data_IF_110169686906
#
_entry.id   IF_110169686906
#
_cell.length_a   1.000
_cell.length_b   1.000
_cell.length_c   1.000
_cell.angle_alpha   90.00
_cell.angle_beta   90.00
_cell.angle_gamma   90.00
#
_symmetry.space_group_name_H-M   'P 1'
#
loop_
_entity.id
_entity.type
_entity.pdbx_description
1 polymer ?
#
# COMPACT_ATOMS: atom_id res chain seq x y z
N UNK A 1 -11.52 15.70 -15.95
CA UNK A 1 -11.03 14.37 -16.50
C UNK A 1 -9.84 14.15 -15.89
N UNK A 2 -9.89 13.29 -14.82
CA UNK A 2 -8.82 12.95 -14.13
C UNK A 2 -7.69 11.97 -14.82
N UNK A 3 -6.64 11.83 -14.45
CA UNK A 3 -5.35 11.93 -14.97
C UNK A 3 -5.26 9.87 -14.31
N UNK A 4 -5.89 9.88 -12.92
CA UNK A 4 -5.24 8.95 -11.82
C UNK A 4 -7.01 8.61 -11.28
N UNK A 5 -7.54 7.24 -11.38
CA UNK A 5 -8.28 6.82 -10.34
C UNK A 5 -7.95 6.06 -9.59
N UNK A 6 -7.94 6.16 -7.99
CA UNK A 6 -7.35 5.62 -7.36
C UNK A 6 -8.75 4.35 -6.90
N UNK A 7 -9.08 3.01 -6.24
CA UNK A 7 -10.31 2.45 -5.94
C UNK A 7 -9.27 1.61 -4.85
N UNK A 8 -10.16 1.59 -3.52
CA UNK A 8 -9.67 0.86 -2.07
C UNK A 8 -10.55 1.55 -1.28
N UNK A 9 -10.16 1.25 -0.19
CA UNK A 9 -10.83 1.48 1.41
C UNK A 9 -10.47 3.37 1.84
N UNK A 10 -11.26 3.34 2.38
CA UNK A 10 -11.29 4.72 3.18
C UNK A 10 -11.73 4.48 4.71
N UNK A 11 -10.93 5.29 5.46
CA UNK A 11 -11.25 4.59 7.37
C UNK A 11 -11.07 6.24 8.11
N UNK A 12 -11.71 5.79 9.18
CA UNK A 12 -10.92 6.39 10.32
C UNK A 12 -10.12 5.64 11.86
N UNK A 13 -9.23 5.84 11.60
CA UNK A 13 -7.99 4.92 12.34
C UNK A 13 -8.17 6.23 13.83
N UNK A 14 -8.31 5.67 14.67
CA UNK A 14 -8.02 5.72 16.27
C UNK A 14 -6.54 5.36 16.58
N UNK A 15 -5.76 5.55 16.77
CA UNK A 15 -4.51 5.14 17.72
C UNK A 15 -4.94 5.63 19.22
N UNK A 16 -4.30 4.38 20.04
CA UNK A 16 -4.65 4.27 21.25
C UNK A 16 -3.16 3.69 22.15
N UNK A 17 -2.73 4.30 22.87
CA UNK A 17 -1.54 4.54 23.40
C UNK A 17 -2.37 3.89 24.99
N UNK A 18 -1.56 2.80 25.19
CA UNK A 18 -2.20 1.88 26.38
C UNK A 18 -0.42 1.39 26.92
N UNK A 19 -0.29 2.01 27.98
CA UNK A 19 0.93 1.67 28.81
C UNK A 19 0.95 0.45 29.86
N UNK A 20 -0.27 0.07 29.88
CA UNK A 20 -0.49 -1.50 30.95
C UNK A 20 -0.66 -2.45 29.71
N UNK A 21 -0.25 -2.30 28.63
CA UNK A 21 -0.10 -3.46 27.93
C UNK A 21 0.34 -4.28 28.28
N UNK A 22 0.34 -5.98 28.32
CA UNK A 22 1.06 -6.86 28.47
C UNK A 22 1.67 -7.50 26.91
N UNK A 23 2.75 -7.87 27.05
CA UNK A 23 3.51 -8.43 26.11
C UNK A 23 3.81 -10.19 26.42
N UNK A 24 2.90 -11.09 25.89
CA UNK A 24 2.91 -12.33 26.17
C UNK A 24 3.35 -12.93 24.92
N UNK A 25 4.81 -13.60 25.12
CA UNK A 25 5.57 -14.78 23.90
C UNK A 25 5.14 -16.10 24.49
N UNK A 26 4.88 -16.34 23.23
CA UNK A 26 4.23 -17.89 22.94
C UNK A 26 5.35 -18.61 22.11
N UNK A 27 6.27 -19.20 22.46
CA UNK A 27 6.94 -20.19 22.10
C UNK A 27 7.41 -21.48 21.39
N UNK A 28 7.24 -21.70 19.99
CA UNK A 28 7.07 -22.99 19.64
C UNK A 28 8.20 -23.33 19.13
N UNK A 29 8.95 -24.52 18.62
CA UNK A 29 9.73 -25.59 18.19
C UNK A 29 10.01 -24.50 17.22
N UNK A 30 9.76 -24.53 16.38
CA UNK A 30 10.35 -23.13 15.12
C UNK A 30 10.16 -21.90 14.94
N UNK A 31 9.02 -21.44 15.94
CA UNK A 31 8.65 -19.48 16.00
C UNK A 31 8.46 -19.30 17.48
N UNK A 32 8.06 -17.84 16.92
CA UNK A 32 7.49 -17.07 18.67
C UNK A 32 7.19 -16.28 17.96
N UNK A 33 5.65 -16.13 18.68
CA UNK A 33 4.46 -15.24 18.60
C UNK A 33 4.30 -14.29 19.83
N UNK A 34 3.97 -12.95 19.85
CA UNK A 34 4.02 -12.17 20.65
C UNK A 34 2.73 -11.53 20.65
N UNK A 35 2.10 -11.51 22.04
CA UNK A 35 0.54 -11.14 21.86
C UNK A 35 0.78 -10.00 23.02
N UNK A 36 0.03 -8.81 22.69
CA UNK A 36 -0.83 -7.78 23.47
C UNK A 36 -1.91 -8.15 24.25
N UNK A 37 -1.66 -8.40 25.51
CA UNK A 37 -2.95 -8.91 26.29
C UNK A 37 -3.07 -7.61 27.52
N UNK A 38 -4.80 -7.61 27.74
CA UNK A 38 -5.12 -6.73 28.66
C UNK A 38 -5.93 -7.71 29.79
N UNK A 39 -5.63 -7.25 31.22
CA UNK A 39 -6.43 -8.15 32.43
C UNK A 39 -7.97 -7.77 31.85
N UNK A 40 -8.22 -8.96 31.98
CA UNK A 40 -9.69 -9.28 31.81
C UNK A 40 -10.98 -8.70 32.66
N UNK A 41 -12.21 -7.74 31.83
CA UNK A 41 -12.48 -7.15 33.13
C UNK A 41 -12.19 -5.68 33.65
N UNK A 42 -10.33 -6.07 33.66
CA UNK A 42 -10.75 -4.47 34.07
C UNK A 42 -11.22 -2.71 33.30
N UNK A 43 -11.14 -2.15 33.78
CA UNK A 43 -11.65 -0.76 32.95
C UNK A 43 -9.43 -0.01 33.08
N UNK A 44 -9.11 0.14 31.58
CA UNK A 44 -7.57 0.80 31.59
C UNK A 44 -7.87 1.87 31.41
N UNK A 45 -7.14 2.95 31.80
CA UNK A 45 -6.78 4.06 31.32
C UNK A 45 -6.02 4.30 29.85
N UNK A 46 -5.80 5.56 28.80
CA UNK A 46 -5.23 5.15 28.26
C UNK A 46 -4.25 7.18 28.21
N UNK A 47 -3.32 6.67 28.41
CA UNK A 47 -2.18 7.92 27.91
C UNK A 47 -2.77 8.96 26.77
N UNK A 48 -2.59 8.30 26.09
CA UNK A 48 -3.11 9.00 24.92
C UNK A 48 -3.97 8.41 23.50
N UNK A 49 -4.80 9.55 22.87
CA UNK A 49 -5.04 9.26 21.45
C UNK A 49 -5.41 9.95 20.69
N UNK A 50 -4.77 9.83 19.51
CA UNK A 50 -5.32 10.78 17.86
C UNK A 50 -6.18 9.86 16.84
N UNK A 51 -7.09 10.76 16.02
CA UNK A 51 -7.77 10.13 15.24
C UNK A 51 -7.76 10.66 13.47
N UNK A 52 -6.85 9.90 12.91
CA UNK A 52 -6.47 10.06 11.22
C UNK A 52 -7.63 9.20 9.85
N UNK A 53 -7.46 9.70 9.43
CA UNK A 53 -7.87 9.28 7.85
C UNK A 53 -6.98 8.34 7.66
N UNK A 54 -7.55 7.27 6.97
CA UNK A 54 -6.47 6.01 6.43
C UNK A 54 -7.08 5.44 4.89
N UNK A 55 -6.80 3.99 5.13
CA UNK A 55 -6.91 3.75 4.08
C UNK A 55 -6.31 3.35 2.64
N UNK A 56 -6.24 2.60 2.06
CA UNK A 56 -4.91 2.83 1.05
C UNK A 56 -5.87 3.34 -0.19
N UNK A 57 -7.26 3.60 -0.17
CA UNK A 57 -7.63 4.31 -1.71
C UNK A 57 -7.61 5.64 -1.70
N UNK A 58 -7.73 5.87 0.12
CA UNK A 58 -7.22 7.20 0.74
C UNK A 58 -6.09 8.25 0.30
N UNK A 59 -4.74 7.25 0.99
CA UNK A 59 -3.65 7.37 1.03
C UNK A 59 -3.10 7.75 -0.25
N UNK A 60 -2.94 6.52 -1.10
CA UNK A 60 -3.12 7.13 -2.75
C UNK A 60 -3.55 7.94 -3.47
N UNK A 61 -4.82 8.21 -3.13
CA UNK A 61 -5.09 9.21 -3.96
C UNK A 61 -4.68 10.52 -3.18
N UNK A 62 -4.76 10.71 -2.15
CA UNK A 62 -3.72 12.01 -1.76
C UNK A 62 -2.45 11.79 -2.17
N UNK A 63 -2.03 10.91 -2.34
CA UNK A 63 -0.49 10.92 -2.60
C UNK A 63 -0.12 11.81 -4.71
N UNK A 64 -1.21 10.82 -5.38
CA UNK A 64 -1.44 10.78 -6.59
C UNK A 64 -1.55 12.50 -6.83
N UNK A 65 -2.02 12.77 -5.92
CA UNK A 65 -2.75 14.62 -6.22
C UNK A 65 -1.62 15.25 -5.46
N UNK A 66 -0.59 14.85 -4.52
CA UNK A 66 0.51 15.89 -4.10
C UNK A 66 1.62 15.65 -5.15
N UNK A 67 1.82 14.31 -5.56
CA UNK A 67 2.35 14.55 -7.22
C UNK A 67 2.07 15.37 -8.12
N UNK A 68 1.01 15.96 -8.26
CA UNK A 68 0.77 16.86 -9.10
C UNK A 68 -0.26 16.42 -10.44
N UNK A 69 -0.85 15.46 -9.87
CA UNK A 69 -2.11 14.18 -10.69
C UNK A 69 -3.14 14.74 -10.46
N UNK A 70 -4.00 14.99 -11.85
CA UNK A 70 -5.85 15.06 -11.38
C UNK A 70 -6.23 13.62 -10.68
N UNK A 71 -6.55 14.12 -10.21
CA UNK A 71 -6.77 12.32 -9.34
C UNK A 71 -8.22 12.54 -9.09
N UNK A 72 -9.10 11.07 -9.16
CA UNK A 72 -10.42 10.92 -8.68
C UNK A 72 -10.26 9.69 -7.57
N UNK A 73 -11.13 9.38 -6.68
CA UNK A 73 -10.92 8.40 -5.80
C UNK A 73 -12.42 7.67 -5.53
N UNK A 74 -12.26 6.05 -5.65
CA UNK A 74 -13.63 5.76 -5.57
C UNK A 74 -12.99 4.35 -4.59
N UNK A 75 -14.57 4.85 -3.24
CA UNK A 75 -14.27 4.41 -2.03
C UNK A 75 -15.89 4.33 -1.58
N UNK A 76 -16.42 3.53 -0.38
CA UNK A 76 -17.56 3.27 0.00
C UNK A 76 -17.61 3.51 1.43
N UNK A 77 -18.24 4.31 1.85
CA UNK A 77 -18.81 4.88 3.34
C UNK A 77 -19.91 4.92 3.82
N UNK A 78 -20.08 4.38 4.83
CA UNK A 78 -21.21 4.84 5.36
C UNK A 78 -22.34 6.25 5.40
N UNK A 79 -23.10 6.16 6.28
CA UNK A 79 -24.10 7.49 6.53
C UNK A 79 -23.78 7.68 8.09
N UNK A 80 -22.62 8.19 8.27
CA UNK A 80 -22.46 8.19 10.02
C UNK A 80 -21.51 9.45 10.29
N UNK A 81 -21.22 9.75 11.91
CA UNK A 81 -20.38 10.87 11.82
C UNK A 81 -18.57 10.71 11.36
N UNK A 82 -18.30 9.46 11.24
CA UNK A 82 -17.09 9.23 10.94
C UNK A 82 -16.80 9.61 9.08
N UNK A 83 -17.92 9.11 8.62
CA UNK A 83 -17.98 9.79 7.03
C UNK A 83 -18.11 11.38 6.86
N UNK A 84 -18.29 11.99 7.89
CA UNK A 84 -18.12 13.56 7.75
C UNK A 84 -16.27 13.88 8.18
N UNK A 85 -15.70 13.12 8.91
CA UNK A 85 -14.89 13.55 9.17
C UNK A 85 -13.73 13.02 7.93
N UNK A 86 -14.24 12.21 7.62
CA UNK A 86 -13.21 11.49 5.71
C UNK A 86 -14.08 12.44 4.63
N UNK A 87 -15.13 12.88 4.86
CA UNK A 87 -15.12 14.41 3.43
C UNK A 87 -14.14 15.35 3.87
N UNK A 88 -14.64 15.89 5.26
CA UNK A 88 -13.47 16.98 5.85
C UNK A 88 -12.07 16.66 5.44
N UNK A 89 -11.47 15.68 6.06
CA UNK A 89 -10.38 15.71 5.63
C UNK A 89 -9.79 16.03 3.71
N UNK A 90 -10.60 15.76 2.91
CA UNK A 90 -10.14 16.00 1.60
C UNK A 90 -10.56 17.46 1.75
N UNK A 91 -10.93 18.38 2.52
CA UNK A 91 -10.76 19.55 2.08
C UNK A 91 -8.88 20.16 1.70
N UNK A 92 -9.20 20.83 0.63
CA UNK A 92 -7.64 21.53 0.37
C UNK A 92 -6.25 20.10 -0.39
N UNK A 93 -7.29 19.07 -0.73
CA UNK A 93 -6.36 18.01 -0.82
C UNK A 93 -6.37 17.59 -2.46
N UNK A 94 -6.82 18.49 -3.32
CA UNK A 94 -7.12 18.48 -4.65
C UNK A 94 -7.34 17.28 -5.05
N UNK A 95 -8.42 16.36 -4.23
CA UNK A 95 -8.93 15.31 -5.09
C UNK A 95 -10.69 15.21 -5.33
N UNK A 96 -10.93 14.85 -6.20
CA UNK A 96 -12.42 14.80 -6.74
C UNK A 96 -12.71 13.60 -6.18
N UNK A 97 -13.94 13.82 -5.43
CA UNK A 97 -14.92 13.07 -4.59
C UNK A 97 -16.14 12.48 -5.43
N UNK A 98 -16.26 13.12 -6.89
CA UNK A 98 -17.70 12.59 -7.21
C UNK A 98 -18.06 11.41 -7.42
N UNK A 99 -17.10 10.43 -7.40
CA UNK A 99 -17.39 9.21 -7.75
C UNK A 99 -17.09 8.54 -6.30
N UNK A 100 -17.32 9.22 -5.22
CA UNK A 100 -17.05 8.09 -4.01
C UNK A 100 -18.90 7.28 -3.59
N UNK A 101 -18.96 6.10 -3.00
CA UNK A 101 -20.12 5.62 -2.75
C UNK A 101 -20.71 5.82 -1.11
N UNK A 102 -22.04 6.25 -0.83
CA UNK A 102 -22.24 6.31 0.69
C UNK A 102 -23.23 5.23 0.55
N UNK A 103 -23.23 4.84 1.62
CA UNK A 103 -24.27 3.57 2.31
C UNK A 103 -24.76 3.87 2.97
N UNK A 104 -26.45 4.21 3.63
CA UNK A 104 -26.83 4.31 4.69
C UNK A 104 -27.42 3.03 5.47
N UNK A 105 -27.06 2.25 4.71
CA UNK A 105 -27.21 0.60 5.66
C UNK A 105 -26.07 0.37 6.27
N UNK A 106 -25.19 1.10 5.66
CA UNK A 106 -23.70 0.26 6.41
C UNK A 106 -23.08 1.67 7.19
N UNK A 107 -21.91 0.77 7.90
CA UNK A 107 -20.90 1.80 8.46
C UNK A 107 -19.69 2.13 7.69
N UNK A 108 -19.18 3.39 8.13
CA UNK A 108 -17.83 3.99 7.85
C UNK A 108 -16.77 2.84 8.28
N UNK A 109 -15.85 2.07 7.67
CA UNK A 109 -14.67 2.04 8.19
C UNK A 109 -13.95 2.13 9.21
N UNK A 110 -13.80 1.71 9.97
CA UNK A 110 -13.24 2.35 11.30
C UNK A 110 -12.17 1.23 11.65
N UNK A 111 -10.70 1.98 12.34
CA UNK A 111 -9.78 0.95 13.27
C UNK A 111 -9.64 1.63 14.39
N UNK A 112 -9.23 0.69 15.48
CA UNK A 112 -8.54 0.84 16.75
C UNK A 112 -7.20 0.34 16.62
N UNK A 113 -6.05 0.88 16.84
CA UNK A 113 -4.72 0.57 16.31
C UNK A 113 -3.96 0.94 17.99
N UNK A 114 -3.98 -0.11 18.10
CA UNK A 114 -3.48 -0.19 19.85
C UNK A 114 -1.74 -0.50 19.72
N UNK A 115 -0.96 0.83 20.37
CA UNK A 115 0.31 0.80 20.62
C UNK A 115 0.21 0.64 22.02
N UNK A 116 1.60 -0.24 21.96
CA UNK A 116 2.61 -1.40 22.85
C UNK A 116 3.49 -0.30 23.27
N UNK A 117 3.78 -0.14 24.53
CA UNK A 117 5.50 0.71 25.22
C UNK A 117 6.42 0.20 24.25
N UNK A 118 6.68 -0.91 23.79
CA UNK A 118 7.66 -1.47 22.55
C UNK A 118 7.82 -0.55 21.22
N UNK A 119 6.44 0.05 20.99
CA UNK A 119 5.83 0.74 20.15
C UNK A 119 5.81 -0.45 18.79
N UNK A 120 5.16 -1.72 19.20
CA UNK A 120 4.55 -2.77 17.77
C UNK A 120 3.10 -2.15 18.23
N UNK A 121 2.25 -2.69 16.94
CA UNK A 121 0.91 -2.13 17.49
C UNK A 121 -0.15 -3.56 16.36
N UNK A 122 -1.44 -3.59 16.90
CA UNK A 122 -1.84 -4.10 16.70
C UNK A 122 -3.16 -3.55 16.44
N UNK A 123 -3.95 -3.98 15.11
CA UNK A 123 -4.98 -3.13 14.92
C UNK A 123 -6.42 -4.08 14.91
N UNK A 124 -7.46 -3.54 15.53
CA UNK A 124 -8.37 -4.03 15.00
C UNK A 124 -9.69 -3.08 14.37
N UNK A 125 -10.20 -3.68 13.20
CA UNK A 125 -10.62 -3.31 11.83
C UNK A 125 -11.79 -3.56 11.85
N UNK A 126 -12.74 -2.62 11.95
CA UNK A 126 -14.01 -2.64 11.62
C UNK A 126 -14.26 -2.56 10.11
N UNK A 127 -14.21 -3.59 9.12
CA UNK A 127 -13.88 -3.03 7.50
C UNK A 127 -15.43 -1.87 7.22
N UNK A 128 -16.64 -2.56 7.73
CA UNK A 128 -17.48 -1.78 7.20
C UNK A 128 -17.98 -1.83 5.44
N UNK A 129 -18.79 -0.38 5.73
CA UNK A 129 -19.03 0.01 3.95
C UNK A 129 -17.79 -0.32 2.72
N UNK A 130 -16.72 -0.20 3.58
CA UNK A 130 -15.18 -0.65 2.37
C UNK A 130 -15.36 -2.57 1.70
N UNK A 131 -15.74 -3.07 2.85
CA UNK A 131 -16.04 -4.46 2.45
C UNK A 131 -17.41 -4.82 1.05
N UNK A 132 -18.05 -3.75 0.79
CA UNK A 132 -19.48 -3.69 0.46
C UNK A 132 -19.60 -3.30 -0.98
N UNK A 133 -17.99 -2.71 -1.69
CA UNK A 133 -18.78 -1.98 -3.24
C UNK A 133 -18.89 -3.04 -4.21
N UNK A 134 -20.45 -2.62 -4.84
CA UNK A 134 -21.04 -3.38 -6.04
C UNK A 134 -20.56 -3.06 -6.92
N UNK A 135 -20.46 -3.65 -8.25
CA UNK A 135 -19.89 -3.63 -9.55
C UNK A 135 -21.21 -2.39 -9.95
N UNK A 136 -22.29 -2.52 -9.84
CA UNK A 136 -23.38 -0.73 -10.22
C UNK A 136 -22.69 0.12 -9.51
N UNK A 137 -22.54 0.49 -8.52
CA UNK A 137 -21.55 1.74 -8.10
C UNK A 137 -20.31 2.45 -8.06
N UNK A 138 -19.79 1.46 -9.27
CA UNK A 138 -18.52 1.76 -9.77
C UNK A 138 -18.51 3.02 -10.33
N UNK A 139 -17.94 4.07 -10.58
CA UNK A 139 -18.17 5.06 -11.56
C UNK A 139 -17.03 4.11 -12.59
N UNK A 140 -17.29 3.40 -13.54
CA UNK A 140 -16.61 3.06 -14.53
C UNK A 140 -16.01 3.80 -15.93
N UNK A 141 -16.96 5.35 -15.94
CA UNK A 141 -16.79 6.19 -16.70
C UNK A 141 -15.38 7.05 -16.46
N UNK A 142 -15.64 7.12 -15.23
CA UNK A 142 -13.89 7.82 -14.64
C UNK A 142 -13.11 7.05 -14.89
N UNK A 143 -13.08 5.79 -14.39
CA UNK A 143 -11.91 4.71 -15.32
C UNK A 143 -11.41 4.81 -16.47
N UNK A 144 -12.60 4.57 -17.78
CA UNK A 144 -11.95 5.07 -18.77
C UNK A 144 -11.49 5.69 -19.30
N UNK A 145 -11.49 6.91 -18.48
CA UNK A 145 -11.28 8.66 -19.19
C UNK A 145 -10.17 8.66 -18.48
N UNK A 146 -9.58 7.91 -17.37
CA UNK A 146 -8.02 8.13 -16.88
C UNK A 146 -7.38 7.15 -17.59
N UNK A 147 -5.31 8.05 -17.41
CA UNK A 147 -4.68 7.49 -17.74
C UNK A 147 -3.96 6.15 -17.12
N UNK A 148 -4.72 6.18 -15.56
CA UNK A 148 -4.28 5.04 -14.83
C UNK A 148 -5.34 4.54 -13.70
N UNK A 149 -5.99 3.66 -13.44
CA UNK A 149 -6.18 3.04 -12.29
C UNK A 149 -5.49 2.38 -11.64
N UNK A 150 -5.41 2.57 -10.09
CA UNK A 150 -4.67 1.72 -9.21
C UNK A 150 -5.48 1.90 -8.46
N UNK A 151 -5.35 0.28 -8.18
CA UNK A 151 -6.30 -0.49 -7.12
C UNK A 151 -5.68 -1.04 -5.81
N UNK A 152 -5.81 -0.51 -4.85
CA UNK A 152 -5.09 -0.99 -3.67
C UNK A 152 -5.99 -1.93 -2.91
N UNK A 153 -5.89 -2.48 -1.95
CA UNK A 153 -6.32 -3.56 -1.00
C UNK A 153 -7.98 -3.71 -1.06
N UNK A 154 -8.17 -4.38 -1.81
CA UNK A 154 -9.93 -4.93 -1.76
C UNK A 154 -10.08 -5.90 -0.68
N UNK A 155 -11.40 -5.81 0.32
CA UNK A 155 -11.62 -6.54 1.36
C UNK A 155 -13.06 -6.68 1.09
N UNK A 156 -13.40 -8.01 2.00
CA UNK A 156 -14.45 -8.45 1.90
C UNK A 156 -15.31 -8.83 0.39
N UNK A 157 -16.91 -8.51 0.23
CA UNK A 157 -17.37 -8.54 -1.15
C UNK A 157 -16.93 -7.65 -2.22
N UNK A 158 -15.99 -6.46 -1.79
CA UNK A 158 -15.72 -5.50 -3.01
C UNK A 158 -14.26 -6.19 -3.43
N UNK A 159 -13.53 -7.45 -2.94
CA UNK A 159 -12.69 -7.72 -3.65
C UNK A 159 -13.46 -8.90 -4.86
N UNK A 160 -14.72 -9.03 -5.01
CA UNK A 160 -14.90 -9.84 -6.02
C UNK A 160 -15.00 -8.81 -7.09
N UNK A 161 -14.72 -7.48 -7.44
CA UNK A 161 -15.08 -6.56 -8.08
C UNK A 161 -13.84 -6.23 -9.14
N UNK A 162 -12.74 -7.45 -8.56
CA UNK A 162 -10.82 -7.00 -9.42
C UNK A 162 -11.05 -7.45 -10.39
N UNK A 163 -12.01 -8.62 -10.95
CA UNK A 163 -11.64 -9.42 -12.60
C UNK A 163 -12.77 -8.21 -13.73
N UNK A 164 -13.60 -7.71 -12.94
CA UNK A 164 -14.11 -6.49 -13.84
C UNK A 164 -13.17 -5.18 -14.02
N UNK A 165 -12.82 -4.85 -12.85
CA UNK A 165 -11.72 -3.42 -13.02
C UNK A 165 -10.47 -3.48 -13.74
N UNK A 166 -9.96 -4.79 -13.71
CA UNK A 166 -8.81 -5.10 -14.17
C UNK A 166 -9.36 -5.12 -16.00
N UNK A 167 -10.78 -5.87 -16.00
CA UNK A 167 -11.17 -6.07 -17.36
C UNK A 167 -11.03 -4.69 -18.60
N UNK A 168 -11.71 -4.30 -17.69
CA UNK A 168 -12.91 -3.07 -18.03
C UNK A 168 -11.67 -1.74 -18.14
N UNK A 169 -10.25 -1.92 -17.11
CA UNK A 169 -9.50 -0.70 -17.94
C UNK A 169 -8.72 -1.07 -18.85
N UNK A 170 -8.46 -2.18 -19.26
CA UNK A 170 -7.17 -2.97 -20.56
C UNK A 170 -8.42 -2.93 -21.59
N UNK A 171 -9.58 -2.79 -21.25
CA UNK A 171 -10.33 -2.64 -22.76
C UNK A 171 -10.55 -1.44 -23.17
N UNK A 172 -10.46 -0.18 -22.27
CA UNK A 172 -10.25 1.02 -22.39
C UNK A 172 -8.74 1.54 -22.48
N UNK A 173 -7.72 0.93 -22.86
CA UNK A 173 -6.17 1.33 -22.68
C UNK A 173 -6.18 2.09 -21.37
N UNK A 174 -6.57 1.94 -20.30
CA UNK A 174 -6.45 2.31 -18.80
C UNK A 174 -5.39 1.58 -18.51
N UNK A 175 -3.58 2.31 -18.04
CA UNK A 175 -3.05 1.47 -17.29
C UNK A 175 -3.73 0.79 -16.28
N UNK A 176 -3.38 -0.55 -15.88
CA UNK A 176 -3.61 -0.87 -14.13
C UNK A 176 -2.30 -0.98 -13.38
N UNK A 177 -2.21 -0.59 -12.52
CA UNK A 177 -1.33 -0.98 -10.87
C UNK A 177 -2.35 -1.33 -9.72
N UNK A 178 -1.23 -2.41 -9.28
CA UNK A 178 -2.22 -3.09 -8.37
C UNK A 178 -1.57 -3.47 -7.60
N UNK A 179 -2.08 -3.38 -5.74
CA UNK A 179 -2.09 -3.90 -4.91
C UNK A 179 -2.90 -5.00 -4.38
N UNK A 180 -2.12 -6.25 -4.32
CA UNK A 180 -3.38 -7.46 -4.10
C UNK A 180 -3.95 -7.43 -2.42
N UNK A 181 -3.14 -7.03 -1.51
CA UNK A 181 -3.85 -7.43 -0.17
C UNK A 181 -3.86 -8.83 0.23
N UNK A 182 -4.04 -8.83 1.39
CA UNK A 182 -4.35 -10.36 1.96
C UNK A 182 -5.24 -10.91 1.71
N UNK A 183 -6.39 -9.97 1.53
CA UNK A 183 -7.67 -11.21 0.43
C UNK A 183 -7.90 -11.55 -0.42
N UNK A 184 -7.01 -10.87 -1.67
CA UNK A 184 -6.90 -11.57 -2.98
C UNK A 184 -5.95 -12.57 -3.04
N UNK A 185 -4.89 -12.25 -2.21
CA UNK A 185 -3.96 -13.20 -2.18
C UNK A 185 -4.69 -14.79 -1.82
N UNK A 186 -5.42 -14.83 -0.35
CA UNK A 186 -6.22 -15.69 0.27
C UNK A 186 -6.82 -16.71 -0.65
N UNK A 187 -7.13 -16.02 -1.75
CA UNK A 187 -8.14 -16.72 -2.83
C UNK A 187 -7.18 -17.67 -4.11
N UNK A 188 -5.99 -17.66 -3.71
CA UNK A 188 -5.22 -18.45 -4.13
C UNK A 188 -4.33 -18.09 -5.55
N UNK A 189 -3.21 -18.47 -5.80
CA UNK A 189 -2.64 -18.00 -6.79
C UNK A 189 -2.99 -18.38 -8.11
N UNK A 190 -3.93 -19.29 -8.61
CA UNK A 190 -4.88 -19.12 -9.85
C UNK A 190 -5.68 -18.15 -10.11
N UNK A 191 -6.03 -18.11 -8.84
CA UNK A 191 -7.09 -16.37 -8.70
C UNK A 191 -6.42 -15.25 -8.91
N UNK A 192 -5.30 -14.77 -8.46
CA UNK A 192 -4.77 -13.96 -8.32
C UNK A 192 -3.87 -13.56 -9.87
N UNK A 193 -3.59 -14.95 -10.78
CA UNK A 193 -2.58 -14.63 -11.94
C UNK A 193 -3.70 -14.69 -12.95
N UNK A 194 -5.12 -13.93 -12.98
CA UNK A 194 -5.71 -13.85 -13.73
C UNK A 194 -6.21 -12.46 -13.53
N UNK A 195 -6.11 -11.75 -12.50
CA UNK A 195 -6.06 -10.12 -12.02
C UNK A 195 -4.45 -9.66 -12.89
N UNK A 196 -3.14 -10.19 -12.17
CA UNK A 196 -1.54 -9.61 -12.42
C UNK A 196 -1.61 -10.27 -13.94
N UNK A 197 -2.34 -11.02 -14.48
CA UNK A 197 -2.38 -10.54 -16.10
C UNK A 197 -2.55 -9.77 -17.04
N UNK A 198 -3.52 -8.79 -16.37
CA UNK A 198 -3.75 -7.53 -16.75
C UNK A 198 -3.47 -6.25 -16.57
N UNK A 199 -2.88 -6.62 -15.07
CA UNK A 199 -1.75 -5.42 -14.58
C UNK A 199 -0.70 -5.12 -15.12
N UNK A 200 -0.30 -3.64 -15.44
CA UNK A 200 0.72 -3.08 -15.96
C UNK A 200 1.96 -3.08 -14.97
N UNK A 201 1.91 -2.53 -13.43
CA UNK A 201 2.62 -2.60 -12.35
C UNK A 201 1.49 -3.34 -11.18
N UNK A 202 2.56 -4.48 -10.64
CA UNK A 202 2.25 -5.07 -9.65
C UNK A 202 3.14 -4.30 -8.18
N UNK A 203 2.53 -4.26 -7.21
CA UNK A 203 3.55 -3.87 -6.14
C UNK A 203 2.94 -4.95 -4.78
N UNK A 204 3.48 -5.57 -4.16
CA UNK A 204 3.18 -6.16 -3.12
C UNK A 204 4.51 -5.98 -1.81
N UNK A 205 4.28 -6.69 -0.67
CA UNK A 205 5.08 -6.44 0.24
C UNK A 205 5.65 -7.93 0.50
N UNK A 206 6.53 -8.44 0.59
CA UNK A 206 7.65 -9.44 1.07
C UNK A 206 6.46 -10.33 1.28
N UNK A 207 5.95 -10.12 2.76
CA UNK A 207 4.94 -11.34 3.15
C UNK A 207 3.68 -11.56 2.12
N UNK A 208 3.08 -10.63 1.80
CA UNK A 208 2.06 -11.00 0.31
C UNK A 208 2.59 -11.69 -0.60
N UNK A 209 3.66 -11.29 -0.85
CA UNK A 209 4.66 -11.59 -2.13
C UNK A 209 5.14 -13.69 -1.74
N UNK A 210 5.44 -13.83 -0.25
CA UNK A 210 5.31 -15.05 -0.01
C UNK A 210 4.23 -15.88 0.14
N UNK A 211 2.99 -15.40 0.81
CA UNK A 211 1.80 -15.72 0.60
C UNK A 211 1.15 -16.50 -0.74
N UNK A 212 1.47 -15.00 -1.24
CA UNK A 212 0.89 -15.37 -3.05
C UNK A 212 1.53 -16.15 -3.92
N UNK A 213 3.18 -16.45 -3.73
CA UNK A 213 3.95 -17.41 -4.42
C UNK A 213 3.72 -18.65 -3.71
N UNK A 214 3.65 -19.09 -2.10
CA UNK A 214 4.26 -20.10 -1.60
C UNK A 214 5.74 -20.35 -1.63
N UNK A 215 6.83 -19.17 -1.45
CA UNK A 215 7.94 -19.15 -1.71
C UNK A 215 8.34 -18.44 -0.55
N UNK A 216 9.02 -18.97 0.85
CA UNK A 216 9.29 -18.16 1.99
C UNK A 216 11.12 -17.91 1.86
N UNK A 217 11.39 -17.04 2.06
CA UNK A 217 12.94 -16.88 2.16
C UNK A 217 13.54 -17.34 3.45
N UNK A 218 14.36 -18.68 2.81
CA UNK A 218 15.09 -19.39 3.64
C UNK A 218 15.96 -18.43 4.37
N UNK A 219 16.18 -19.04 5.85
CA UNK A 219 16.68 -18.27 6.75
C UNK A 219 18.29 -19.11 6.85
N UNK A 220 19.35 -18.49 5.67
CA UNK A 220 20.42 -19.43 5.61
C UNK A 220 21.64 -18.54 6.33
N UNK A 221 21.91 -19.51 7.37
CA UNK A 221 22.47 -18.95 8.35
C UNK A 221 23.77 -18.48 8.41
N UNK A 222 24.19 -18.22 7.21
CA UNK A 222 25.71 -17.21 6.84
C UNK A 222 24.90 -16.06 6.29
N UNK A 223 24.93 -15.08 7.06
CA UNK A 223 25.03 -13.25 6.40
C UNK A 223 25.00 -13.25 5.09
N UNK A 224 23.84 -13.92 4.24
CA UNK A 224 23.98 -13.08 3.09
C UNK A 224 23.75 -11.27 3.36
N UNK A 225 24.55 -10.47 3.66
CA UNK A 225 24.43 -9.26 3.78
C UNK A 225 23.80 -9.15 2.18
N UNK A 226 22.67 -8.18 2.35
CA UNK A 226 22.20 -7.78 1.24
C UNK A 226 22.99 -6.45 0.47
N UNK A 227 24.06 -7.36 -0.62
CA UNK A 227 24.98 -6.46 -1.26
C UNK A 227 24.13 -6.02 -2.03
N UNK A 228 24.83 -4.80 -2.72
CA UNK A 228 24.07 -4.28 -3.79
C UNK A 228 24.34 -4.83 -4.65
N UNK A 229 24.72 -6.33 -4.90
CA UNK A 229 24.95 -7.07 -6.18
C UNK A 229 24.37 -7.90 -6.19
N UNK A 230 23.84 -8.47 -5.03
CA UNK A 230 23.18 -10.14 -5.34
C UNK A 230 21.32 -9.92 -4.66
N UNK A 231 20.75 -10.50 -5.37
CA UNK A 231 19.21 -10.93 -4.55
C UNK A 231 19.44 -12.05 -4.19
N UNK A 232 18.28 -11.80 -3.45
CA UNK A 232 18.53 -13.33 -2.84
C UNK A 232 17.55 -14.49 -3.99
N UNK A 233 17.93 -15.42 -4.34
CA UNK A 233 17.51 -16.24 -4.82
C UNK A 233 15.57 -16.48 -4.74
N UNK A 234 15.38 -16.74 -3.39
CA UNK A 234 13.55 -17.12 -3.35
C UNK A 234 13.11 -15.53 -3.21
N UNK A 235 14.00 -14.57 -3.38
CA UNK A 235 13.35 -13.17 -4.55
C UNK A 235 13.43 -13.27 -5.46
N UNK A 236 13.67 -13.78 -5.92
CA UNK A 236 14.33 -13.63 -7.78
C UNK A 236 13.22 -14.77 -8.20
N UNK A 237 12.80 -15.66 -7.96
CA UNK A 237 11.82 -16.43 -7.84
C UNK A 237 10.44 -15.84 -7.57
N UNK A 238 10.40 -15.62 -6.58
CA UNK A 238 8.92 -14.64 -6.17
C UNK A 238 8.83 -13.45 -7.26
N UNK A 239 9.69 -12.99 -7.72
CA UNK A 239 9.82 -11.71 -8.25
C UNK A 239 8.82 -12.69 -10.07
N UNK A 240 9.76 -13.81 -10.29
CA UNK A 240 9.55 -14.05 -11.55
C UNK A 240 8.75 -15.09 -11.51
N UNK A 241 7.84 -15.21 -10.35
CA UNK A 241 6.58 -15.97 -10.31
C UNK A 241 5.29 -14.96 -10.72
N UNK A 242 5.68 -14.18 -9.80
CA UNK A 242 4.38 -12.89 -9.79
C UNK A 242 4.49 -12.06 -11.19
N UNK A 243 5.22 -11.89 -12.30
CA UNK A 243 5.27 -11.58 -13.02
C UNK A 243 4.69 -12.32 -14.63
N UNK A 244 3.48 -12.78 -14.82
CA UNK A 244 3.04 -13.35 -15.66
C UNK A 244 2.39 -12.78 -17.13
N UNK A 245 2.99 -11.82 -17.22
CA UNK A 245 2.86 -10.82 -18.95
C UNK A 245 4.04 -9.97 -18.92
N UNK A 246 4.38 -9.93 -20.26
CA UNK A 246 5.73 -9.61 -20.88
C UNK A 246 6.15 -8.04 -20.72
N UNK A 247 4.51 -7.03 -20.97
CA UNK A 247 5.02 -5.59 -20.14
C UNK A 247 4.43 -5.28 -18.78
N UNK A 248 4.56 -6.33 -17.68
CA UNK A 248 4.37 -6.03 -16.64
C UNK A 248 5.55 -5.71 -15.85
N UNK A 249 5.27 -5.05 -14.78
CA UNK A 249 6.62 -4.82 -13.50
C UNK A 249 6.04 -5.17 -12.44
N UNK A 250 6.52 -5.75 -12.00
CA UNK A 250 6.62 -6.70 -10.69
C UNK A 250 7.35 -5.94 -9.66
N UNK A 251 6.45 -5.49 -8.13
CA UNK A 251 8.16 -4.94 -7.05
C UNK A 251 7.43 -5.25 -5.84
N UNK A 252 8.55 -5.94 -5.47
CA UNK A 252 8.22 -6.24 -3.70
C UNK A 252 8.99 -5.36 -2.70
N UNK A 253 8.78 -5.07 -2.10
CA UNK A 253 8.88 -4.15 -1.04
C UNK A 253 8.78 -5.08 0.34
N UNK A 254 10.50 -4.36 1.12
CA UNK A 254 11.02 -5.51 2.39
C UNK A 254 11.37 -4.62 3.51
N UNK A 255 10.59 -3.39 3.74
CA UNK A 255 10.56 -2.35 4.74
C UNK A 255 12.30 -2.01 4.88
N UNK A 256 12.32 -2.24 5.78
CA UNK A 256 14.11 -1.03 5.90
C UNK A 256 15.28 -1.74 5.26
N UNK A 257 14.65 -2.89 4.49
CA UNK A 257 15.65 -3.74 3.65
C UNK A 257 15.37 -2.89 2.40
N UNK A 258 14.84 -2.24 1.82
CA UNK A 258 14.72 -1.64 0.25
C UNK A 258 13.35 -2.62 -0.17
N UNK A 259 13.46 -2.18 -1.99
CA UNK A 259 12.93 -3.13 -2.99
C UNK A 259 13.01 -3.33 -3.56
N UNK A 260 12.58 -4.38 -4.50
CA UNK A 260 12.97 -5.32 -5.30
C UNK A 260 12.27 -5.24 -6.48
N UNK A 261 12.72 -5.01 -7.78
CA UNK A 261 12.04 -5.03 -8.87
C UNK A 261 12.49 -5.68 -10.38
N UNK A 262 11.42 -6.44 -11.22
CA UNK A 262 11.78 -7.41 -11.99
C UNK A 262 11.29 -6.79 -13.29
N UNK A 263 11.59 -6.21 -14.38
CA UNK A 263 10.80 -6.04 -15.78
C UNK A 263 10.76 -6.60 -16.48
N UNK A 264 11.02 -7.90 -16.54
CA UNK A 264 11.13 -9.11 -17.45
C UNK A 264 12.78 -9.16 -18.32
N UNK A 265 13.38 -7.49 -18.19
CA UNK A 265 14.78 -7.68 -19.00
C UNK A 265 15.42 -7.23 -17.93
N UNK A 266 15.16 -7.06 -16.65
CA UNK A 266 16.12 -6.80 -15.36
C UNK A 266 15.75 -6.72 -13.91
N UNK A 267 16.52 -7.28 -13.11
CA UNK A 267 16.41 -7.41 -11.95
C UNK A 267 16.74 -5.84 -11.32
N UNK A 268 16.13 -5.14 -10.27
CA UNK A 268 16.64 -4.11 -10.22
C UNK A 268 16.53 -4.62 -8.08
N UNK A 269 17.34 -3.56 -7.55
CA UNK A 269 17.26 -3.27 -6.01
C UNK A 269 17.56 -1.75 -5.86
N UNK A 270 16.89 -1.15 -4.91
CA UNK A 270 16.79 -0.02 -4.12
C UNK A 270 16.50 -0.05 -2.77
N UNK A 271 17.83 0.64 -1.99
CA UNK A 271 17.88 0.51 -1.01
C UNK A 271 16.52 1.55 -0.19
N UNK A 272 16.26 1.01 1.24
CA UNK A 272 15.52 2.55 1.61
C UNK A 272 16.22 3.50 1.62
N UNK A 273 15.70 4.80 1.70
CA UNK A 273 16.63 6.18 2.04
C UNK A 273 16.34 6.57 3.18
N UNK A 274 17.61 6.97 3.97
CA UNK A 274 17.94 7.41 5.26
C UNK A 274 16.67 8.37 5.72
N UNK A 275 16.49 7.91 6.94
CA UNK A 275 15.74 8.90 7.45
C UNK A 275 15.21 8.57 8.99
N UNK A 276 14.79 9.12 9.91
CA UNK A 276 13.72 8.84 11.23
C UNK A 276 12.96 8.12 10.85
N UNK A 277 12.63 7.07 11.41
CA UNK A 277 11.46 6.63 11.74
C UNK A 277 10.24 6.61 12.99
N UNK A 278 9.41 7.28 12.75
CA UNK A 278 8.65 7.90 13.61
C UNK A 278 6.77 6.82 13.78
N UNK A 279 6.59 6.21 12.37
CA UNK A 279 5.36 5.46 12.19
C UNK A 279 6.01 4.93 10.89
N UNK A 280 5.52 3.58 10.31
CA UNK A 280 5.47 3.06 9.50
C UNK A 280 3.89 2.96 8.60
N UNK A 281 2.97 3.70 9.37
CA UNK A 281 1.90 3.58 8.83
C UNK A 281 1.97 4.22 6.84
N UNK A 282 1.15 3.91 6.25
CA UNK A 282 0.79 4.70 5.18
C UNK A 282 2.38 4.37 4.16
N UNK A 283 3.22 3.87 4.39
CA UNK A 283 4.71 3.86 3.73
C UNK A 283 4.83 2.87 2.60
N UNK A 284 3.66 1.75 2.93
CA UNK A 284 3.61 1.21 1.66
C UNK A 284 2.67 1.82 0.97
N UNK A 285 1.66 2.44 1.04
CA UNK A 285 0.93 3.46 -0.24
C UNK A 285 1.20 4.54 -0.59
N UNK A 286 2.37 4.92 -0.35
CA UNK A 286 3.34 6.48 -0.07
C UNK A 286 4.25 5.32 -1.75
N UNK A 287 5.18 4.66 -0.99
CA UNK A 287 6.22 3.54 -1.91
C UNK A 287 5.43 3.57 -3.38
N UNK A 288 4.56 2.83 -3.15
CA UNK A 288 3.82 1.58 -4.33
C UNK A 288 2.62 2.83 -5.06
N UNK A 289 1.95 4.20 -4.66
CA UNK A 289 1.75 4.99 -5.84
C UNK A 289 2.77 5.85 -6.22
N UNK A 290 3.72 6.48 -5.65
CA UNK A 290 4.89 6.94 -5.95
C UNK A 290 5.57 6.15 -6.92
N UNK A 291 5.44 4.78 -7.08
CA UNK A 291 6.23 4.08 -7.86
C UNK A 291 5.72 4.29 -8.98
N UNK A 292 3.97 3.88 -9.25
CA UNK A 292 3.13 4.00 -9.97
C UNK A 292 3.43 5.24 -10.84
N UNK A 293 3.12 6.23 -10.09
CA UNK A 293 3.33 7.66 -10.80
C UNK A 293 4.70 8.19 -11.41
N UNK A 294 5.61 7.19 -11.05
CA UNK A 294 7.49 7.83 -11.45
C UNK A 294 7.66 7.08 -12.75
N UNK A 295 6.46 5.85 -12.92
CA UNK A 295 6.42 5.22 -14.07
C UNK A 295 5.82 5.71 -15.29
N UNK A 296 5.08 6.96 -14.61
CA UNK A 296 4.45 7.55 -16.01
C UNK A 296 5.46 9.28 -16.42
N UNK A 297 5.82 9.69 -15.17
CA UNK A 297 6.64 10.83 -15.30
C UNK A 297 8.38 10.68 -15.78
N UNK A 298 8.72 9.29 -15.53
CA UNK A 298 9.96 9.09 -15.46
C UNK A 298 10.11 8.49 -16.91
N UNK A 299 9.00 7.94 -17.38
CA UNK A 299 8.76 7.12 -19.42
C UNK A 299 9.53 5.84 -18.75
N UNK A 300 8.57 5.26 -17.94
CA UNK A 300 9.03 3.92 -17.74
C UNK A 300 10.16 3.56 -17.04
N UNK A 301 11.25 4.63 -16.39
CA UNK A 301 12.40 4.61 -15.47
C UNK A 301 12.02 3.82 -14.70
N UNK A 302 12.09 2.26 -14.49
CA UNK A 302 11.95 1.44 -13.26
C UNK A 302 13.40 2.03 -11.55
N UNK A 303 14.51 2.30 -12.12
CA UNK A 303 15.15 2.45 -11.13
C UNK A 303 14.92 3.63 -10.67
N UNK A 304 14.59 4.81 -11.66
CA UNK A 304 14.38 6.25 -10.76
C UNK A 304 12.99 6.48 -9.97
N UNK A 305 12.06 5.30 -10.89
CA UNK A 305 10.95 5.14 -10.14
C UNK A 305 10.64 4.50 -8.49
N UNK A 306 11.52 3.83 -8.69
CA UNK A 306 12.54 2.83 -7.49
C UNK A 306 12.44 3.98 -5.99
N UNK A 307 13.41 4.86 -6.91
CA UNK A 307 13.98 5.46 -5.89
C UNK A 307 13.54 6.36 -5.32
N UNK A 308 12.19 7.30 -6.18
CA UNK A 308 11.36 8.12 -6.14
C UNK A 308 9.89 7.32 -5.16
N UNK A 309 9.62 6.20 -5.19
CA UNK A 309 9.16 5.45 -3.96
C UNK A 309 9.58 5.33 -2.36
N UNK A 310 10.72 5.20 -2.66
CA UNK A 310 11.77 4.93 -1.46
C UNK A 310 11.69 5.94 -0.73
N UNK A 311 12.26 7.37 -1.17
CA UNK A 311 12.29 8.84 -0.99
C UNK A 311 10.90 9.26 -0.54
N UNK A 312 9.67 9.01 -1.18
CA UNK A 312 8.59 9.71 -0.28
C UNK A 312 8.17 8.58 0.62
N UNK A 313 8.51 7.28 0.52
CA UNK A 313 8.30 6.55 1.92
C UNK A 313 8.97 6.87 3.09
N UNK A 314 10.36 7.23 2.63
CA UNK A 314 10.93 7.68 3.95
C UNK A 314 10.82 8.81 4.41
N UNK A 315 9.67 10.17 3.22
CA UNK A 315 9.06 11.40 4.27
C UNK A 315 7.64 10.37 4.82
N UNK A 316 7.35 9.58 4.56
CA UNK A 316 6.16 9.36 5.74
C UNK A 316 5.88 8.72 6.67
N UNK A 317 7.49 8.10 6.82
CA UNK A 317 8.02 7.09 7.65
C UNK A 317 8.33 8.14 8.98
N UNK A 318 8.85 9.59 8.41
CA UNK A 318 9.21 10.50 9.55
C UNK A 318 8.55 11.26 10.14
N UNK A 319 7.37 11.19 10.02
CA UNK A 319 6.17 11.82 10.61
C UNK A 319 5.12 10.63 11.35
N UNK A 320 4.28 11.15 11.98
CA UNK A 320 3.15 10.53 12.53
C UNK A 320 1.94 11.01 11.88
N UNK A 321 1.43 9.71 10.69
CA UNK A 321 0.37 9.69 10.19
C UNK A 321 0.78 9.08 8.54
N UNK A 322 -0.60 8.64 7.91
CA UNK A 322 -0.19 8.24 6.74
C UNK A 322 0.12 9.03 5.32
N UNK A 323 -0.25 10.11 5.72
CA UNK A 323 -0.23 10.92 4.59
C UNK A 323 0.52 12.47 5.32
N UNK A 324 1.10 12.60 6.15
CA UNK A 324 1.21 13.57 6.44
C UNK A 324 2.98 14.09 6.06
N UNK A 325 3.59 13.02 5.75
CA UNK A 325 5.01 12.92 4.99
C UNK A 325 5.10 13.08 3.67
N UNK A 326 4.14 13.05 2.67
CA UNK A 326 4.14 13.22 1.44
C UNK A 326 4.80 14.29 0.70
N UNK A 327 5.37 13.99 -0.41
CA UNK A 327 6.64 14.62 -0.78
C UNK A 327 6.41 15.20 -2.30
N UNK A 328 6.32 16.36 -2.97
CA UNK A 328 6.17 16.49 -4.08
C UNK A 328 7.12 16.30 -5.00
N UNK A 329 6.84 15.89 -6.50
CA UNK A 329 8.08 15.64 -7.22
C UNK A 329 9.22 15.95 -6.84
N UNK A 330 8.68 17.73 -7.48
CA UNK A 330 9.86 18.66 -6.74
C UNK A 330 10.78 18.22 -5.62
N UNK A 331 10.19 18.23 -4.26
CA UNK A 331 10.85 17.51 -3.17
C UNK A 331 11.60 16.29 -3.55
N UNK A 332 11.35 15.44 -4.00
CA UNK A 332 11.54 14.13 -4.55
C UNK A 332 13.05 14.41 -4.97
N UNK A 333 12.93 14.89 -6.50
CA UNK A 333 14.10 15.24 -7.24
C UNK A 333 14.82 16.22 -6.59
N UNK A 334 14.69 17.12 -5.60
CA UNK A 334 15.54 17.66 -5.01
C UNK A 334 16.43 16.87 -3.96
N UNK A 335 15.64 15.86 -3.23
CA UNK A 335 16.60 14.69 -2.57
C UNK A 335 17.23 13.81 -3.11
N UNK A 336 17.18 13.81 -4.56
CA UNK A 336 17.85 12.37 -5.25
C UNK A 336 19.40 13.83 -5.41
N UNK A 337 19.14 14.79 -6.06
CA UNK A 337 20.10 15.51 -6.43
C UNK A 337 20.77 15.90 -5.33
N UNK A 338 20.24 15.93 -4.21
CA UNK A 338 21.22 15.87 -2.66
C UNK A 338 21.82 14.36 -2.20
N UNK A 339 21.67 13.58 -3.09
CA UNK A 339 22.25 12.58 -2.20
C UNK A 339 22.40 11.86 -3.45
N UNK A 340 23.68 11.83 -4.42
CA UNK A 340 23.73 11.42 -5.65
C UNK A 340 24.56 10.31 -5.70
N UNK A 341 25.08 9.33 -4.51
CA UNK A 341 25.27 8.33 -4.46
C UNK A 341 24.13 6.95 -3.61
N UNK A 342 22.79 7.71 -3.38
CA UNK A 342 21.53 6.95 -3.23
C UNK A 342 21.10 6.49 -4.93
N UNK A 343 21.38 5.48 -5.04
CA UNK A 343 21.35 4.63 -6.57
C UNK A 343 20.25 3.56 -6.45
N UNK A 344 19.41 3.24 -7.05
CA UNK A 344 18.68 1.87 -7.48
C UNK A 344 19.48 1.16 -8.41
N UNK A 345 20.45 -0.24 -8.00
CA UNK A 345 21.28 -0.62 -8.89
C UNK A 345 20.28 -1.73 -9.68
N UNK A 346 20.80 -1.91 -11.50
CA UNK A 346 20.13 -3.05 -11.98
C UNK A 346 21.04 -3.85 -11.67
N UNK A 347 20.15 -5.28 -11.68
CA UNK A 347 21.11 -6.80 -11.43
C UNK A 347 20.69 -7.18 -12.38
N UNK A 348 21.53 -7.73 -13.47
CA UNK A 348 21.65 -8.70 -14.42
C UNK A 348 21.02 -10.18 -14.17
#
# INVERSE_FOLDING_TARGET
MSDVVTIGSATMDVFVECDDANIVSVRKKDHSTDFMSYPYGSKLDIGAFDTQVGGGGVNTAVNFANLGFATSVIFKMGDDIYSKGLLDFFNNKNVCLDSIIQDKNDKTGFSIILTSFEGDRTVLAHRGANAHIKKLEIDFEAIKNAKLLYIAPLNGESNRQLDDLVKFAKENDTRVCFNAGTTGIKKGFNYLKKILALADVVVMNKEEASMATGIYLRQDTKEIKYSKEIIHPDMKEMLKKLKVSDYQVVVITDGGNGAYAYSGKAYYYCPCFDGPVVSTLGAGDAFASTFCAGMITYNLDVAKSLMAGSINSSGVVSVFGATQGLLTFEQIEEKMAQNPDYTAVVIK
#
